data_IF_517283793980
#
_entry.id   IF_517283793980
#
_cell.length_a   1.000
_cell.length_b   1.000
_cell.length_c   1.000
_cell.angle_alpha   90.00
_cell.angle_beta   90.00
_cell.angle_gamma   90.00
#
_symmetry.space_group_name_H-M   'P 1'
#
loop_
_entity.id
_entity.type
_entity.pdbx_description
1 polymer ?
#
# COMPACT_ATOMS: atom_id res chain seq x y z
N UNK A 1 11.89 16.96 -9.21
CA UNK A 1 13.61 16.92 -10.33
C UNK A 1 14.26 16.76 -8.98
N UNK A 2 14.18 16.76 -7.52
CA UNK A 2 15.42 16.78 -6.43
C UNK A 2 15.16 15.35 -6.56
N UNK A 3 14.17 14.51 -6.33
CA UNK A 3 13.68 13.26 -5.65
C UNK A 3 14.52 12.31 -6.80
N UNK A 4 14.05 12.42 -7.81
CA UNK A 4 14.87 11.75 -9.59
C UNK A 4 16.31 11.78 -8.93
N UNK A 5 17.14 12.93 -8.94
CA UNK A 5 18.27 13.17 -8.75
C UNK A 5 19.02 12.21 -7.76
N UNK A 6 18.49 12.23 -6.24
CA UNK A 6 18.72 11.81 -5.68
C UNK A 6 18.67 9.89 -5.53
N UNK A 7 17.25 9.44 -5.98
CA UNK A 7 17.46 8.26 -6.30
C UNK A 7 18.42 8.03 -7.36
N UNK A 8 18.75 8.48 -8.79
CA UNK A 8 19.36 8.39 -10.16
C UNK A 8 20.26 7.92 -9.09
N UNK A 9 21.29 9.07 -8.56
CA UNK A 9 22.88 8.54 -7.55
C UNK A 9 22.59 7.68 -6.93
N UNK A 10 21.78 7.13 -6.16
CA UNK A 10 21.83 6.17 -5.11
C UNK A 10 22.15 4.85 -6.24
N UNK A 11 20.72 4.57 -6.94
CA UNK A 11 21.34 3.20 -8.09
C UNK A 11 22.29 3.36 -9.50
N UNK A 12 22.94 4.26 -9.40
CA UNK A 12 24.69 4.46 -9.76
C UNK A 12 25.73 4.05 -9.15
N UNK A 13 25.46 4.32 -7.90
CA UNK A 13 26.63 3.72 -6.92
C UNK A 13 26.42 2.45 -6.49
N UNK A 14 25.05 1.62 -6.43
CA UNK A 14 24.44 0.67 -6.10
C UNK A 14 25.21 -0.14 -7.68
N UNK A 15 24.75 0.25 -8.78
CA UNK A 15 25.51 -0.35 -10.08
C UNK A 15 27.16 -0.17 -9.87
N UNK A 16 27.44 0.98 -9.42
CA UNK A 16 29.15 1.23 -9.35
C UNK A 16 29.44 -0.06 -8.85
N UNK A 17 28.82 -0.18 -7.66
CA UNK A 17 29.55 -1.09 -6.45
C UNK A 17 29.34 -2.69 -6.60
N UNK A 18 27.93 -3.10 -7.23
CA UNK A 18 27.39 -4.52 -7.71
C UNK A 18 28.18 -5.30 -8.69
N UNK A 19 28.80 -4.10 -9.61
CA UNK A 19 30.06 -4.35 -10.72
C UNK A 19 31.25 -5.58 -10.26
N UNK A 20 31.77 -4.75 -8.89
CA UNK A 20 32.87 -5.38 -8.48
C UNK A 20 32.91 -6.26 -7.59
N UNK A 21 31.86 -6.74 -6.64
CA UNK A 21 31.37 -7.60 -6.09
C UNK A 21 30.79 -8.78 -5.65
N UNK A 22 31.15 -9.98 -5.65
CA UNK A 22 30.35 -11.12 -5.49
C UNK A 22 29.12 -10.79 -4.39
N UNK A 23 27.80 -11.26 -5.43
CA UNK A 23 26.40 -10.49 -4.22
C UNK A 23 26.44 -11.73 -3.07
N UNK A 24 26.35 -10.91 -1.80
CA UNK A 24 25.87 -11.83 -0.54
C UNK A 24 24.71 -10.98 -0.23
N UNK A 25 24.04 -11.69 1.11
CA UNK A 25 22.91 -11.17 1.48
C UNK A 25 22.89 -9.66 2.02
N UNK A 26 23.86 -9.61 2.68
CA UNK A 26 24.49 -8.32 3.09
C UNK A 26 24.13 -7.38 2.19
N UNK A 27 24.84 -7.25 0.89
CA UNK A 27 24.53 -6.57 0.21
C UNK A 27 23.45 -6.15 -0.38
N UNK A 28 21.99 -7.24 -0.49
CA UNK A 28 21.10 -6.65 -0.89
C UNK A 28 20.56 -6.25 0.36
N UNK A 29 20.67 -6.26 1.47
CA UNK A 29 19.54 -5.38 2.36
C UNK A 29 20.77 -4.13 2.34
N UNK A 30 21.88 -4.09 2.37
CA UNK A 30 21.94 -2.54 2.26
C UNK A 30 21.61 -1.92 0.99
N UNK A 31 21.28 -2.36 -0.08
CA UNK A 31 20.90 -1.48 -1.19
C UNK A 31 19.31 -1.36 -0.96
N UNK A 32 18.86 -2.25 0.07
CA UNK A 32 17.27 -1.89 0.32
C UNK A 32 17.06 -1.13 1.50
N UNK A 33 17.62 -0.73 2.01
CA UNK A 33 18.05 0.60 3.36
C UNK A 33 17.76 1.69 2.55
N UNK A 34 19.17 1.78 1.92
CA UNK A 34 19.63 2.82 0.39
C UNK A 34 18.55 3.50 -0.05
N UNK A 35 17.59 2.57 -0.40
CA UNK A 35 16.39 3.04 -1.21
C UNK A 35 15.26 3.13 -0.45
N UNK A 36 14.77 2.78 0.77
CA UNK A 36 13.81 2.65 1.37
C UNK A 36 13.35 4.21 1.36
N UNK A 37 14.67 5.17 2.12
CA UNK A 37 13.91 6.59 2.62
C UNK A 37 13.32 7.37 1.26
N UNK A 38 13.93 7.40 0.15
CA UNK A 38 13.72 7.77 -1.23
C UNK A 38 12.38 7.86 -1.73
N UNK A 39 12.40 6.02 -1.51
CA UNK A 39 10.72 5.35 -1.96
C UNK A 39 9.52 5.37 -1.42
N UNK A 40 9.94 5.90 0.44
CA UNK A 40 8.93 6.23 1.16
C UNK A 40 8.76 7.97 0.96
N UNK A 41 9.41 8.38 0.45
CA UNK A 41 9.39 10.00 0.19
C UNK A 41 8.58 10.29 -0.99
N UNK A 42 9.25 9.43 -1.81
CA UNK A 42 7.97 9.62 -3.35
C UNK A 42 6.58 8.94 -2.81
N UNK A 43 6.50 7.59 -2.65
CA UNK A 43 5.29 7.16 -1.95
C UNK A 43 4.45 8.20 -1.59
N UNK A 44 4.77 9.24 -0.68
CA UNK A 44 4.01 10.24 -0.06
C UNK A 44 3.58 11.34 -0.64
N UNK A 45 4.51 11.77 -1.30
CA UNK A 45 4.33 12.91 -2.65
C UNK A 45 3.55 12.42 -3.71
N UNK A 46 3.46 11.32 -4.41
CA UNK A 46 2.38 10.88 -5.30
C UNK A 46 1.27 10.82 -4.43
N UNK A 47 1.31 10.39 -3.38
CA UNK A 47 -0.02 10.39 -2.27
C UNK A 47 -0.77 11.89 -2.34
N UNK A 48 0.37 12.54 -2.09
CA UNK A 48 0.05 14.00 -2.13
C UNK A 48 -0.73 14.82 -3.36
N UNK A 49 0.37 14.16 -3.99
CA UNK A 49 -0.35 15.22 -5.13
C UNK A 49 -1.75 14.64 -5.82
N UNK A 50 -2.03 13.17 -5.63
CA UNK A 50 -3.07 12.81 -6.02
C UNK A 50 -4.55 12.82 -5.53
N UNK A 51 -4.36 12.95 -4.33
CA UNK A 51 -5.84 12.81 -3.10
C UNK A 51 -5.49 14.11 -2.69
N UNK A 52 -4.62 14.88 -2.64
CA UNK A 52 -4.69 16.53 -1.69
C UNK A 52 -5.18 17.84 -3.18
N UNK A 53 -4.34 17.41 -4.23
CA UNK A 53 -4.16 18.32 -5.57
C UNK A 53 -5.13 17.88 -6.60
N UNK A 54 -5.13 16.51 -6.93
CA UNK A 54 -6.08 16.22 -8.09
C UNK A 54 -7.43 15.91 -8.22
N UNK A 55 -7.36 15.24 -6.79
CA UNK A 55 -8.84 15.00 -6.38
C UNK A 55 -9.77 16.20 -6.08
N UNK A 56 -9.37 16.70 -4.85
CA UNK A 56 -9.59 18.16 -4.77
C UNK A 56 -10.01 18.99 -5.56
N UNK A 57 -9.03 19.26 -7.07
CA UNK A 57 -9.00 20.12 -7.96
C UNK A 57 -10.32 19.66 -8.92
N UNK A 58 -10.08 18.43 -9.31
CA UNK A 58 -11.84 17.71 -9.77
C UNK A 58 -13.17 17.81 -9.15
N UNK A 59 -13.19 17.95 -7.69
CA UNK A 59 -13.93 17.81 -6.94
C UNK A 59 -14.48 19.57 -6.81
N UNK A 60 -13.85 20.58 -6.72
CA UNK A 60 -14.41 21.66 -7.32
C UNK A 60 -14.58 22.13 -8.34
N UNK A 61 -13.89 21.40 -9.71
CA UNK A 61 -14.48 21.84 -11.17
C UNK A 61 -15.64 20.94 -11.10
N UNK A 62 -16.30 19.78 -10.66
CA UNK A 62 -17.65 18.57 -10.62
C UNK A 62 -18.17 19.37 -9.77
N UNK A 63 -18.16 20.22 -8.41
CA UNK A 63 -18.86 20.90 -7.70
C UNK A 63 -19.66 19.97 -7.13
N UNK A 64 -18.68 18.52 -6.78
CA UNK A 64 -18.59 17.62 -5.91
C UNK A 64 -18.12 18.06 -5.04
N UNK A 65 -19.89 17.99 -3.48
CA UNK A 65 -19.41 17.98 -2.23
C UNK A 65 -18.67 17.31 -1.33
N UNK A 66 -18.40 15.71 -1.62
CA UNK A 66 -18.02 14.49 -0.88
C UNK A 66 -16.54 14.75 -1.27
N UNK A 67 -15.54 15.67 -0.19
CA UNK A 67 -14.31 15.29 -0.16
C UNK A 67 -13.58 14.67 0.34
N UNK A 68 -14.17 13.05 0.85
CA UNK A 68 -13.55 12.47 1.57
C UNK A 68 -12.83 11.16 1.18
N UNK A 69 -11.71 11.52 0.31
CA UNK A 69 -10.86 10.78 -0.59
C UNK A 69 -9.99 9.67 0.36
N UNK A 70 -9.80 10.00 1.32
CA UNK A 70 -9.21 9.31 2.47
C UNK A 70 -9.14 9.84 3.65
N UNK A 71 -8.68 9.16 4.74
CA UNK A 71 -8.82 9.54 6.42
C UNK A 71 -7.02 9.39 6.76
N UNK A 72 -7.07 9.11 8.36
CA UNK A 72 -6.23 9.39 9.24
C UNK A 72 -5.62 8.01 9.07
N UNK A 73 -4.64 7.73 7.29
CA UNK A 73 -4.47 6.48 7.41
C UNK A 73 -2.88 5.99 8.31
N UNK A 74 -2.01 7.06 8.42
CA UNK A 74 -0.96 6.92 9.34
C UNK A 74 -0.79 6.82 10.29
N UNK A 75 -2.09 6.69 11.16
CA UNK A 75 -2.46 6.26 12.58
C UNK A 75 -3.22 4.70 12.85
N UNK A 76 -3.10 4.20 11.45
CA UNK A 76 -3.65 2.73 11.51
C UNK A 76 -2.58 1.15 11.87
N UNK A 77 -3.07 0.98 13.06
CA UNK A 77 -2.70 0.34 13.68
C UNK A 77 -2.34 -1.33 13.52
N UNK A 78 -3.59 -1.29 12.09
CA UNK A 78 -3.40 -2.62 11.14
C UNK A 78 -4.09 -2.41 10.00
N UNK A 79 -2.41 -3.88 8.91
CA UNK A 79 -2.93 -3.12 7.51
C UNK A 79 -4.19 -2.89 6.97
N UNK A 80 -5.62 -4.17 7.33
CA UNK A 80 -6.82 -4.14 7.47
C UNK A 80 -7.60 -2.57 7.28
N UNK A 81 -7.05 -2.08 8.69
CA UNK A 81 -7.53 -0.17 8.47
C UNK A 81 -6.90 0.47 7.99
N UNK A 82 -5.30 0.40 7.52
CA UNK A 82 -4.59 1.33 6.86
C UNK A 82 -5.53 1.19 4.93
N UNK A 83 -5.73 0.29 4.81
CA UNK A 83 -5.99 -0.35 3.29
C UNK A 83 -7.36 0.29 3.02
N UNK A 84 -8.19 0.56 4.30
CA UNK A 84 -9.33 1.16 3.96
C UNK A 84 -9.41 2.92 4.26
N UNK A 85 -8.36 3.26 5.28
CA UNK A 85 -8.50 4.33 4.97
C UNK A 85 -7.52 5.63 4.17
N UNK A 86 -6.49 4.32 3.43
CA UNK A 86 -5.45 4.94 2.39
C UNK A 86 -6.13 5.78 0.70
N UNK A 87 -7.40 4.56 0.71
CA UNK A 87 -7.46 5.01 -0.34
C UNK A 87 -9.37 4.62 -0.57
N UNK A 88 -10.00 5.73 -0.09
CA UNK A 88 -12.00 5.16 0.47
C UNK A 88 -12.04 4.84 -1.07
N UNK A 89 -12.31 5.56 -2.76
CA UNK A 89 -12.59 5.28 -3.58
C UNK A 89 -12.58 3.90 -3.97
N UNK A 90 -11.19 3.79 -3.95
CA UNK A 90 -10.72 2.21 -4.34
C UNK A 90 -11.77 0.82 -3.59
N UNK A 91 -10.97 1.35 -1.97
CA UNK A 91 -11.75 0.62 -1.43
C UNK A 91 -13.16 -0.03 -1.18
N UNK A 92 -13.71 1.40 -1.14
CA UNK A 92 -15.39 1.04 -1.60
C UNK A 92 -16.27 0.53 -3.08
N UNK A 93 -15.28 0.97 -3.83
CA UNK A 93 -15.29 0.08 -5.01
C UNK A 93 -15.47 -1.41 -5.00
N UNK A 94 -13.95 -1.75 -4.19
CA UNK A 94 -13.68 -3.43 -4.42
C UNK A 94 -15.02 -4.03 -3.12
N UNK A 95 -14.84 -2.88 -2.35
CA UNK A 95 -16.11 -3.97 -1.31
C UNK A 95 -17.18 -3.80 -2.16
N UNK A 96 -18.10 -3.00 -2.73
CA UNK A 96 -19.22 -2.97 -2.87
C UNK A 96 -19.50 -3.75 -4.52
N UNK A 97 -18.56 -3.75 -5.22
CA UNK A 97 -18.14 -4.48 -6.86
C UNK A 97 -18.04 -5.86 -6.73
N UNK A 98 -16.97 -5.79 -5.87
CA UNK A 98 -16.01 -7.24 -6.23
C UNK A 98 -16.78 -8.17 -4.93
N UNK A 99 -16.22 -7.84 -3.88
CA UNK A 99 -16.62 -8.28 -2.54
C UNK A 99 -17.86 -8.86 -2.30
N UNK A 100 -18.84 -7.98 -2.05
CA UNK A 100 -19.76 -7.67 -1.89
C UNK A 100 -20.98 -8.72 -3.12
N UNK A 101 -20.37 -8.82 -4.26
CA UNK A 101 -21.20 -9.24 -5.29
C UNK A 101 -20.55 -10.80 -5.37
N UNK A 102 -19.33 -10.45 -5.27
CA UNK A 102 -19.02 -12.53 -5.10
C UNK A 102 -19.57 -12.82 -4.03
N UNK A 103 -20.00 -12.54 -2.82
CA UNK A 103 -20.77 -13.11 -1.88
C UNK A 103 -21.97 -13.44 -2.34
N UNK A 104 -22.70 -12.57 -2.49
CA UNK A 104 -24.61 -12.53 -2.85
C UNK A 104 -24.49 -13.14 -4.10
N UNK A 105 -23.56 -13.22 -5.29
CA UNK A 105 -23.75 -13.59 -6.55
C UNK A 105 -23.72 -15.44 -6.49
N UNK A 106 -22.62 -15.63 -5.77
CA UNK A 106 -21.98 -17.04 -6.10
C UNK A 106 -21.70 -17.59 -4.80
N UNK A 107 -22.22 -16.78 -3.52
CA UNK A 107 -22.42 -18.19 -2.21
C UNK A 107 -21.01 -18.07 -1.55
N UNK A 108 -20.16 -17.44 -2.37
CA UNK A 108 -19.10 -17.84 -1.57
C UNK A 108 -18.64 -17.45 0.25
N UNK A 109 -17.98 -17.76 1.19
CA UNK A 109 -17.32 -17.53 2.06
C UNK A 109 -16.54 -16.07 2.18
N UNK A 110 -16.66 -15.68 3.08
CA UNK A 110 -15.78 -14.24 3.58
C UNK A 110 -14.46 -14.78 2.96
N UNK A 111 -13.22 -15.76 3.65
CA UNK A 111 -12.15 -15.44 3.09
C UNK A 111 -11.86 -15.58 2.01
N UNK A 112 -12.92 -16.35 0.97
CA UNK A 112 -12.20 -16.65 -0.56
C UNK A 112 -13.02 -15.78 -0.88
N UNK A 113 -14.16 -14.51 -0.28
CA UNK A 113 -14.36 -13.58 -1.07
C UNK A 113 -13.08 -12.47 -1.38
N UNK A 114 -12.50 -12.25 0.50
CA UNK A 114 -11.35 -11.53 0.59
C UNK A 114 -10.25 -11.72 -0.26
N UNK A 115 -9.59 -13.03 -0.78
CA UNK A 115 -8.81 -13.73 -1.25
C UNK A 115 -8.81 -13.28 -3.08
N UNK A 116 -9.85 -13.48 -3.14
CA UNK A 116 -10.30 -12.68 -5.29
C UNK A 116 -10.72 -11.11 -4.96
N UNK A 117 -11.11 -10.77 -3.82
CA UNK A 117 -10.75 -9.51 -4.04
C UNK A 117 -9.41 -9.21 -3.98
N UNK A 118 -8.35 -9.30 -3.32
CA UNK A 118 -7.25 -9.27 -3.46
C UNK A 118 -6.10 -9.79 -4.58
N UNK A 119 -6.64 -10.43 -5.00
CA UNK A 119 -6.11 -10.97 -6.17
C UNK A 119 -6.43 -10.07 -7.61
N UNK A 120 -7.94 -10.04 -7.49
CA UNK A 120 -8.58 -8.65 -8.73
C UNK A 120 -7.26 -7.86 -8.16
N UNK A 121 -7.23 -7.01 -7.16
CA UNK A 121 -6.65 -5.81 -7.06
C UNK A 121 -5.26 -6.34 -7.32
N UNK A 122 -4.69 -6.94 -7.33
CA UNK A 122 -2.93 -7.57 -7.20
C UNK A 122 -2.97 -7.58 -9.08
N UNK A 123 -3.86 -7.99 -9.39
CA UNK A 123 -3.87 -8.20 -11.01
C UNK A 123 -3.79 -7.16 -11.84
N UNK A 124 -4.42 -5.92 -10.76
CA UNK A 124 -4.70 -4.48 -11.56
C UNK A 124 -3.50 -3.94 -11.65
N UNK A 125 -2.34 -4.25 -9.99
CA UNK A 125 -1.50 -3.54 -9.81
C UNK A 125 -0.36 -3.77 -10.46
N UNK A 126 -0.32 -5.16 -10.98
CA UNK A 126 0.73 -5.41 -11.86
C UNK A 126 0.75 -5.35 -13.48
N UNK A 127 -0.65 -4.84 -13.97
CA UNK A 127 -0.68 -4.53 -14.90
C UNK A 127 -0.47 -3.21 -15.05
N UNK A 128 -0.66 -2.17 -14.02
CA UNK A 128 0.01 -0.63 -14.00
C UNK A 128 1.43 -0.91 -14.23
N UNK A 129 1.96 -1.88 -13.35
CA UNK A 129 3.83 -2.02 -13.33
C UNK A 129 3.74 -2.42 -15.09
N UNK A 130 3.48 -3.27 -15.32
CA UNK A 130 3.72 -3.15 -16.89
C UNK A 130 3.68 -2.92 -17.68
N UNK A 131 2.22 -1.46 -17.65
CA UNK A 131 2.13 -0.54 -18.86
C UNK A 131 3.22 0.75 -18.24
N UNK A 132 3.83 0.95 -17.30
CA UNK A 132 5.05 1.95 -16.84
C UNK A 132 6.29 1.47 -17.34
N UNK A 133 6.30 0.07 -16.90
CA UNK A 133 8.08 -0.84 -16.83
C UNK A 133 8.02 -1.25 -17.79
N UNK A 134 7.23 -2.09 -18.58
CA UNK A 134 6.72 -2.69 -20.35
C UNK A 134 7.43 -3.87 -20.17
N UNK A 135 7.60 -4.19 -18.61
CA UNK A 135 7.84 -6.08 -18.49
C UNK A 135 6.94 -6.39 -17.34
N UNK A 136 6.71 -7.88 -17.71
CA UNK A 136 6.34 -8.49 -16.70
C UNK A 136 7.28 -9.01 -15.63
N UNK A 137 6.79 -8.72 -14.10
CA UNK A 137 7.93 -9.19 -13.73
C UNK A 137 7.25 -10.00 -12.08
N UNK A 138 6.03 -9.90 -11.44
CA UNK A 138 5.23 -10.37 -10.68
C UNK A 138 5.46 -9.92 -9.46
N UNK A 139 6.69 -9.32 -8.79
CA UNK A 139 6.92 -8.99 -8.17
C UNK A 139 6.35 -7.94 -6.94
N UNK A 140 5.24 -7.50 -7.55
CA UNK A 140 4.22 -6.21 -6.80
C UNK A 140 2.86 -7.60 -6.83
N UNK A 141 2.84 -8.11 -7.54
CA UNK A 141 1.68 -9.57 -7.44
C UNK A 141 1.68 -10.00 -5.93
N UNK A 142 3.07 -11.08 -5.94
CA UNK A 142 3.89 -11.82 -5.06
C UNK A 142 3.41 -10.58 -3.66
N UNK A 143 4.06 -9.90 -3.74
CA UNK A 143 4.10 -8.98 -2.34
C UNK A 143 2.59 -8.34 -1.79
N UNK A 144 2.00 -8.18 -3.08
CA UNK A 144 0.17 -7.94 -2.29
C UNK A 144 -0.19 -9.37 -2.02
N UNK A 145 0.16 -10.45 -2.61
CA UNK A 145 -0.75 -11.74 -1.97
C UNK A 145 -0.76 -11.83 -1.08
N UNK A 146 0.53 -11.84 -0.33
CA UNK A 146 0.89 -11.76 0.95
C UNK A 146 0.63 -10.64 2.02
N UNK A 147 -0.38 -9.79 2.02
CA UNK A 147 -0.86 -9.03 2.69
C UNK A 147 -1.92 -9.72 3.55
N UNK A 148 -2.48 -10.91 3.06
CA UNK A 148 -3.59 -11.59 4.03
C UNK A 148 -2.77 -12.19 4.76
N UNK A 149 -2.18 -12.86 4.93
CA UNK A 149 -0.97 -13.94 5.94
C UNK A 149 -0.42 -12.45 6.65
N UNK A 150 -0.33 -11.83 6.51
CA UNK A 150 0.28 -10.29 7.29
C UNK A 150 -1.10 -9.68 8.22
N UNK A 151 -2.19 -9.69 7.75
CA UNK A 151 -3.35 -8.85 7.68
C UNK A 151 -3.98 -9.88 9.34
N UNK A 152 -3.49 -11.01 8.81
CA UNK A 152 -4.42 -12.85 9.99
C UNK A 152 -3.09 -12.54 10.82
N UNK A 153 -2.01 -11.94 10.66
CA UNK A 153 -0.81 -11.98 11.88
C UNK A 153 -1.17 -11.02 12.87
N UNK A 154 -1.56 -9.87 11.67
CA UNK A 154 -1.74 -8.68 13.11
C UNK A 154 -3.10 -8.88 13.65
N UNK A 155 -4.25 -9.77 13.45
CA UNK A 155 -5.40 -9.96 14.22
C UNK A 155 -5.04 -10.50 15.32
N UNK A 156 -3.54 -11.93 14.80
CA UNK A 156 -3.38 -12.47 16.57
C UNK A 156 -3.43 -12.09 17.85
N UNK A 157 -3.44 -12.53 19.17
CA UNK A 157 -3.72 -11.94 20.48
C UNK A 157 -2.48 -11.43 20.81
N UNK A 158 -1.31 -11.77 20.07
CA UNK A 158 0.24 -10.73 20.26
C UNK A 158 -0.13 -9.22 19.78
N UNK A 159 -0.70 -8.89 19.00
CA UNK A 159 -0.95 -7.57 18.59
C UNK A 159 -1.61 -6.77 19.42
N UNK A 160 -2.75 -7.50 20.18
CA UNK A 160 -4.00 -7.22 20.76
C UNK A 160 -3.42 -6.71 22.72
N UNK A 161 -2.29 -7.74 22.63
CA UNK A 161 -1.83 -6.97 24.37
C UNK A 161 -0.71 -6.78 24.23
N UNK A 162 -0.02 -5.81 22.92
CA UNK A 162 0.74 -4.38 23.35
C UNK A 162 0.53 -3.45 22.64
N UNK A 163 -0.26 -2.54 22.68
CA UNK A 163 -0.53 -1.18 22.13
C UNK A 163 0.89 -0.99 21.52
N UNK A 164 1.53 -0.59 22.20
CA UNK A 164 2.87 0.52 22.10
C UNK A 164 3.10 -0.39 20.93
N UNK A 165 3.61 -1.72 20.53
CA UNK A 165 3.40 -2.05 19.01
C UNK A 165 2.80 -1.62 17.66
N UNK A 166 1.57 -1.28 18.29
CA UNK A 166 0.53 -1.43 17.33
C UNK A 166 0.15 0.44 17.18
N UNK A 167 0.85 1.49 16.57
CA UNK A 167 0.40 2.51 16.94
C UNK A 167 -0.29 3.17 17.22
N UNK A 168 0.11 2.78 19.08
CA UNK A 168 -1.40 3.60 19.92
C UNK A 168 -1.39 4.40 20.28
N UNK A 169 -1.80 5.52 19.68
CA UNK A 169 -2.00 7.25 20.42
C UNK A 169 -3.31 7.17 20.58
N UNK A 170 -4.34 5.90 20.72
CA UNK A 170 -5.63 6.00 20.86
C UNK A 170 -6.16 5.45 22.37
N UNK A 171 -5.73 4.50 22.91
CA UNK A 171 -5.98 4.07 24.12
C UNK A 171 -6.43 4.97 25.22
N UNK A 172 -6.16 6.32 24.99
CA UNK A 172 -6.35 7.87 25.91
C UNK A 172 -7.58 8.34 25.82
N UNK A 173 -8.88 7.44 24.64
CA UNK A 173 -9.99 8.58 24.75
C UNK A 173 -10.80 7.18 24.79
N UNK A 174 -10.71 6.09 25.05
CA UNK A 174 -12.33 4.94 25.20
C UNK A 174 -12.32 4.77 26.71
N UNK A 175 -12.08 6.08 27.81
CA UNK A 175 -11.99 6.11 28.77
C UNK A 175 -12.99 7.33 29.35
N UNK A 176 -14.14 8.34 28.42
CA UNK A 176 -14.82 8.87 28.93
C UNK A 176 -15.66 8.73 28.11
#
# INVERSE_FOLDING_TARGET
>A
MITQYYIWDQVTNIKAFDRDHRSSALHLVDNVIRLVVPFTINYLLIFYIIFECICNAFAELTRFADREFYSDWWNSCSFDEFSRKWNKPVHHFLLKHVYASTISSYGVSRSAAAIMTLFLSSLVHELLMVIVTRKLRLYLFLAQMTQLPLTYIGRSKLFKTRPALANDSGSAYSLR
#
